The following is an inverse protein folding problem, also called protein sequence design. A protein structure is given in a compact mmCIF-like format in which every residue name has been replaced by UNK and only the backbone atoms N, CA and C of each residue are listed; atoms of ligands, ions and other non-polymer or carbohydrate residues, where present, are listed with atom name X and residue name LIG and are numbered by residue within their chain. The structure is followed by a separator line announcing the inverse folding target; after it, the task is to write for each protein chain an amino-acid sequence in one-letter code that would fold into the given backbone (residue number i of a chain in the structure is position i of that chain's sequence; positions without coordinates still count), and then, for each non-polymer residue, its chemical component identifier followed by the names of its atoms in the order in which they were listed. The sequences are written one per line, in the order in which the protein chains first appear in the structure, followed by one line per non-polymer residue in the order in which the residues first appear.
data_IF_114823809765
#
_entry.id   IF_114823809765
#
_cell.length_a   1.000
_cell.length_b   1.000
_cell.length_c   1.000
_cell.angle_alpha   90.00
_cell.angle_beta   90.00
_cell.angle_gamma   90.00
#
_symmetry.space_group_name_H-M   'P 1'
#
loop_
_entity.id
_entity.type
_entity.pdbx_description
1 polymer ?
#
# COMPACT_ATOMS: atom_id res chain seq x y z
N UNK A 1 -17.63 4.90 -17.12
CA UNK A 1 -16.66 5.08 -16.62
C UNK A 1 -15.60 5.19 -15.37
N UNK A 2 -15.87 6.60 -15.24
CA UNK A 2 -15.23 7.47 -14.07
C UNK A 2 -15.97 7.11 -12.59
N UNK A 3 -17.50 7.91 -12.75
CA UNK A 3 -18.04 7.11 -11.34
C UNK A 3 -17.06 5.25 -11.27
N UNK A 4 -17.19 4.74 -11.85
CA UNK A 4 -16.59 3.31 -10.95
C UNK A 4 -15.12 3.40 -10.81
N UNK A 5 -14.49 3.97 -11.71
CA UNK A 5 -12.94 4.15 -11.07
C UNK A 5 -12.82 5.27 -9.71
N UNK A 6 -13.85 5.85 -9.86
CA UNK A 6 -13.97 6.68 -8.01
C UNK A 6 -14.47 5.53 -7.00
N UNK A 7 -15.10 4.81 -7.27
CA UNK A 7 -15.65 4.17 -6.13
C UNK A 7 -14.86 3.39 -5.50
N UNK A 8 -13.91 2.64 -6.50
CA UNK A 8 -13.03 1.83 -6.93
C UNK A 8 -11.73 2.69 -5.57
N UNK A 9 -11.54 3.79 -6.63
CA UNK A 9 -10.56 4.38 -5.34
C UNK A 9 -11.05 4.90 -4.10
N UNK A 10 -12.39 5.10 -3.48
CA UNK A 10 -12.68 5.19 -2.68
C UNK A 10 -12.47 4.10 -1.64
N UNK A 11 -12.76 3.23 -2.29
CA UNK A 11 -13.07 1.76 -1.47
C UNK A 11 -11.69 1.32 -1.18
N UNK A 12 -10.38 1.07 -1.95
CA UNK A 12 -9.15 1.01 -1.80
C UNK A 12 -8.49 1.87 -0.60
N UNK A 13 -8.68 3.08 -0.98
CA UNK A 13 -8.27 4.09 0.03
C UNK A 13 -8.85 4.31 1.36
N UNK A 14 -10.35 3.98 1.36
CA UNK A 14 -10.64 3.37 2.99
C UNK A 14 -10.30 2.08 3.19
N UNK A 15 -10.12 1.30 2.57
CA UNK A 15 -9.38 -0.05 3.17
C UNK A 15 -7.92 0.15 3.73
N UNK A 16 -7.23 0.87 2.65
CA UNK A 16 -6.25 1.26 3.24
C UNK A 16 -5.68 1.93 4.67
N UNK A 17 -6.46 3.28 5.07
CA UNK A 17 -6.72 3.87 5.85
C UNK A 17 -7.29 3.04 7.25
N UNK A 18 -8.15 2.40 6.75
CA UNK A 18 -8.50 1.35 8.19
C UNK A 18 -7.63 0.57 8.49
N UNK A 19 -6.78 -0.34 7.64
CA UNK A 19 -5.63 -1.09 7.81
C UNK A 19 -4.06 0.07 8.58
N UNK A 20 -4.02 1.27 8.08
CA UNK A 20 -3.19 2.01 8.57
C UNK A 20 -3.11 2.28 10.10
N UNK A 21 -4.56 1.83 10.76
CA UNK A 21 -4.20 1.87 12.42
C UNK A 21 -3.71 0.89 13.27
N UNK A 22 -3.37 -0.67 11.92
CA UNK A 22 -2.73 -1.26 12.27
C UNK A 22 -1.25 -0.87 12.87
N UNK A 23 -0.82 0.06 12.53
CA UNK A 23 0.42 0.78 12.96
C UNK A 23 0.44 1.43 14.62
N UNK A 24 -0.77 1.79 14.75
CA UNK A 24 -0.83 1.89 16.34
C UNK A 24 -1.39 1.38 17.05
N UNK A 25 -1.76 0.36 16.72
CA UNK A 25 -2.00 -1.03 17.73
C UNK A 25 -0.66 -2.21 17.52
N UNK A 26 -0.10 -1.80 16.73
CA UNK A 26 1.49 -2.60 16.98
C UNK A 26 2.36 -1.73 17.78
N UNK A 27 2.24 -0.48 17.33
CA UNK A 27 3.17 0.37 18.64
C UNK A 27 2.89 0.23 20.05
N UNK A 28 1.38 0.18 20.25
CA UNK A 28 1.10 -0.23 21.53
C UNK A 28 1.39 -1.47 21.94
N UNK A 29 1.43 -2.93 21.27
CA UNK A 29 2.05 -4.08 21.76
C UNK A 29 2.91 -4.20 21.75
N UNK A 30 3.84 -3.56 20.92
CA UNK A 30 5.66 -3.32 21.03
C UNK A 30 5.84 -3.03 22.50
N UNK A 31 5.22 -2.06 22.61
CA UNK A 31 5.61 -0.90 23.87
C UNK A 31 4.85 -1.66 25.60
N UNK A 32 3.92 -2.04 25.29
CA UNK A 32 3.43 -3.11 26.29
C UNK A 32 4.26 -4.10 26.40
N UNK A 33 4.87 -4.88 25.48
CA UNK A 33 5.61 -6.20 25.74
C UNK A 33 6.79 -5.50 26.27
N UNK A 34 7.61 -4.83 25.89
CA UNK A 34 8.76 -3.85 26.40
C UNK A 34 8.36 -4.05 27.61
N UNK A 35 7.64 -3.19 28.14
CA UNK A 35 6.84 -2.98 29.49
C UNK A 35 7.22 -4.31 30.36
N UNK A 36 6.05 -5.06 29.56
CA UNK A 36 5.91 -6.00 30.60
C UNK A 36 7.53 -6.95 30.64
N UNK A 37 8.18 -7.15 29.72
CA UNK A 37 9.19 -7.77 30.33
C UNK A 37 9.93 -7.01 31.21
N UNK A 38 10.30 -6.09 31.03
CA UNK A 38 11.44 -5.16 32.07
C UNK A 38 10.72 -4.60 33.04
N UNK A 39 9.75 -4.31 33.02
CA UNK A 39 8.91 -3.61 34.07
C UNK A 39 8.74 -4.76 35.08
N UNK A 40 7.66 -5.83 34.53
CA UNK A 40 6.69 -6.75 35.22
C UNK A 40 7.42 -7.85 35.08
N UNK A 41 8.65 -8.38 34.52
CA UNK A 41 9.27 -9.76 34.73
C UNK A 41 8.46 -10.91 34.10
N UNK A 42 7.42 -10.17 33.23
CA UNK A 42 6.33 -11.44 32.33
C UNK A 42 6.42 -11.65 31.24
N UNK A 43 7.74 -11.86 30.17
CA UNK A 43 7.02 -11.55 29.04
C UNK A 43 6.17 -12.61 28.35
N UNK A 44 5.94 -12.40 27.30
CA UNK A 44 4.85 -13.33 26.38
C UNK A 44 5.14 -13.54 25.16
N UNK A 45 5.22 -15.12 25.42
CA UNK A 45 5.95 -15.81 24.33
C UNK A 45 5.08 -15.77 23.10
N UNK A 46 3.87 -15.46 22.93
CA UNK A 46 3.21 -15.12 21.46
C UNK A 46 2.87 -13.45 20.94
N UNK A 47 3.88 -12.57 21.57
CA UNK A 47 3.50 -11.12 21.63
C UNK A 47 4.52 -10.86 20.06
N UNK A 48 5.71 -11.55 20.07
CA UNK A 48 6.29 -11.56 18.50
C UNK A 48 5.63 -12.18 17.64
N UNK A 49 4.87 -13.34 17.71
CA UNK A 49 4.37 -13.92 16.46
C UNK A 49 2.66 -12.29 15.92
N UNK A 50 2.17 -12.43 16.98
CA UNK A 50 1.29 -11.09 16.72
C UNK A 50 1.61 -10.27 16.27
N UNK A 51 3.22 -9.83 16.63
CA UNK A 51 3.32 -8.34 15.98
C UNK A 51 3.96 -8.61 14.53
N UNK A 52 4.60 -9.65 14.44
CA UNK A 52 4.60 -9.98 12.90
C UNK A 52 3.32 -10.12 11.80
N UNK A 53 2.37 -10.99 12.43
CA UNK A 53 1.15 -11.18 11.46
C UNK A 53 0.34 -9.36 11.46
N UNK A 54 0.46 -8.72 12.67
CA UNK A 54 -0.01 -7.09 12.19
C UNK A 54 1.03 -6.57 11.00
N UNK A 55 2.17 -6.07 11.70
CA UNK A 55 3.12 -5.45 10.58
C UNK A 55 2.69 -6.36 9.17
N UNK A 56 3.12 -7.50 9.31
CA UNK A 56 2.86 -8.30 7.49
C UNK A 56 1.37 -7.64 6.82
N UNK A 57 0.33 -7.85 7.56
CA UNK A 57 -0.83 -7.23 7.55
C UNK A 57 -1.17 -5.99 7.06
N UNK A 58 -0.49 -5.07 8.00
CA UNK A 58 -0.21 -3.49 7.25
C UNK A 58 0.31 -3.26 6.01
N UNK A 59 1.17 -4.06 6.17
CA UNK A 59 2.28 -3.98 4.54
C UNK A 59 1.45 -4.12 3.69
N UNK A 60 0.84 -5.67 3.71
CA UNK A 60 -0.10 -6.12 2.15
C UNK A 60 -1.09 -5.19 2.01
N UNK A 61 -2.02 -5.07 3.15
CA UNK A 61 -3.10 -4.23 2.56
C UNK A 61 -2.53 -2.20 2.31
N UNK A 62 -1.52 -2.27 2.29
CA UNK A 62 -0.95 -0.72 1.73
C UNK A 62 -0.45 -1.09 0.62
N UNK A 63 -0.25 -2.31 0.06
CA UNK A 63 -0.13 -1.87 -1.49
C UNK A 63 -1.18 -0.98 -2.60
N UNK A 64 -2.16 -2.08 -2.38
CA UNK A 64 -3.44 -1.07 -3.17
C UNK A 64 -4.07 -0.18 -3.16
N UNK A 65 -3.63 0.44 -1.47
CA UNK A 65 -3.62 2.21 -1.04
C UNK A 65 -2.63 2.30 -2.04
N UNK A 66 -1.25 2.49 -1.64
CA UNK A 66 -0.09 3.41 -2.70
C UNK A 66 -0.31 3.21 -3.79
N UNK A 67 -0.75 1.83 -4.79
CA UNK A 67 -1.41 2.43 -6.21
C UNK A 67 -2.17 2.95 -6.61
N UNK A 68 -2.76 2.61 -5.67
CA UNK A 68 -4.45 4.13 -5.93
C UNK A 68 -3.58 6.01 -5.90
N UNK A 69 -3.12 6.28 -5.04
CA UNK A 69 -2.52 7.32 -4.90
C UNK A 69 -1.09 7.58 -6.07
N UNK A 70 -0.51 6.58 -6.69
CA UNK A 70 0.61 6.58 -7.51
C UNK A 70 1.86 6.49 -6.43
N UNK A 71 1.64 6.65 -5.15
CA UNK A 71 3.02 6.40 -4.31
C UNK A 71 4.37 5.34 -4.35
N UNK A 72 3.61 4.71 -5.20
CA UNK A 72 5.00 3.82 -5.85
C UNK A 72 6.54 4.27 -6.54
N UNK A 73 7.61 4.30 -6.28
CA UNK A 73 8.56 4.70 -6.68
C UNK A 73 8.41 4.39 -8.12
N UNK A 74 8.62 5.68 -9.07
CA UNK A 74 8.42 5.43 -10.35
C UNK A 74 10.33 6.07 -11.18
N UNK A 75 10.05 5.52 -12.07
CA UNK A 75 11.06 6.06 -12.58
C UNK A 75 11.49 7.84 -13.40
N UNK A 76 11.03 8.65 -12.36
CA UNK A 76 10.38 9.71 -12.61
C UNK A 76 10.90 10.51 -14.00
N UNK A 77 12.51 10.32 -13.99
CA UNK A 77 13.72 11.09 -14.61
C UNK A 77 13.16 11.17 -16.11
N UNK A 78 13.06 9.68 -16.46
CA UNK A 78 12.70 9.33 -18.07
C UNK A 78 11.29 9.49 -18.28
N UNK A 79 10.68 9.04 -16.99
CA UNK A 79 9.25 8.96 -17.09
C UNK A 79 8.45 10.54 -17.47
N UNK A 80 8.90 11.38 -16.55
CA UNK A 80 8.24 13.24 -16.43
C UNK A 80 8.54 13.52 -17.82
N UNK A 81 9.82 13.10 -18.58
CA UNK A 81 10.11 13.84 -19.78
C UNK A 81 8.94 13.31 -21.09
N UNK A 82 8.35 12.36 -20.81
CA UNK A 82 7.61 11.72 -21.76
C UNK A 82 6.24 11.95 -22.20
N UNK A 83 5.78 12.24 -23.48
CA UNK A 83 4.16 12.76 -23.88
C UNK A 83 3.34 11.93 -22.78
N UNK A 84 2.20 12.32 -22.42
CA UNK A 84 1.10 11.72 -21.88
C UNK A 84 0.38 10.32 -22.35
N UNK A 85 0.18 10.38 -23.55
CA UNK A 85 0.50 8.91 -24.47
C UNK A 85 1.04 8.18 -24.65
N UNK A 86 2.29 8.66 -24.71
CA UNK A 86 3.66 7.34 -24.49
C UNK A 86 3.76 7.01 -23.18
N UNK A 87 3.68 7.43 -22.25
CA UNK A 87 3.22 7.13 -20.77
C UNK A 87 2.41 6.28 -20.50
N UNK A 88 0.71 6.85 -20.93
CA UNK A 88 0.05 5.63 -21.33
C UNK A 88 0.36 4.26 -21.56
N UNK A 89 1.10 4.27 -22.76
CA UNK A 89 1.56 3.13 -24.10
C UNK A 89 2.36 2.82 -22.79
N UNK A 90 3.30 2.71 -22.35
CA UNK A 90 4.36 2.33 -21.37
C UNK A 90 3.86 1.54 -20.25
N UNK A 91 2.84 2.48 -19.59
CA UNK A 91 2.54 1.67 -18.25
C UNK A 91 1.45 1.09 -18.57
N UNK A 92 0.24 0.81 -19.76
CA UNK A 92 -0.36 -0.11 -19.97
C UNK A 92 -0.15 -1.43 -20.33
N UNK A 93 1.39 -1.11 -21.18
CA UNK A 93 2.44 -2.84 -21.73
C UNK A 93 2.37 -3.65 -19.75
N UNK A 94 3.24 -2.24 -19.35
CA UNK A 94 4.19 -2.72 -18.19
C UNK A 94 2.17 -3.66 -17.36
N UNK A 95 1.39 -2.89 -17.19
CA UNK A 95 0.39 -3.63 -16.30
C UNK A 95 -0.14 -4.55 -17.05
N UNK A 96 -0.43 -4.88 -18.32
CA UNK A 96 -0.84 -6.26 -19.10
C UNK A 96 0.05 -7.01 -19.16
N UNK A 97 1.16 -7.25 -18.99
CA UNK A 97 2.34 -8.30 -19.09
C UNK A 97 3.17 -8.42 -18.12
N UNK A 98 3.22 -7.83 -17.09
CA UNK A 98 3.82 -7.48 -15.57
C UNK A 98 3.12 -7.93 -14.41
N UNK A 99 2.46 -6.75 -14.59
CA UNK A 99 1.56 -6.25 -12.91
C UNK A 99 0.06 -7.85 -12.86
N UNK A 100 -0.74 -7.92 -14.15
CA UNK A 100 -1.70 -8.69 -14.43
C UNK A 100 -1.69 -10.12 -13.94
N UNK A 101 -0.19 -10.48 -14.36
CA UNK A 101 -0.07 -11.60 -14.18
C UNK A 101 0.80 -12.17 -12.30
N UNK A 102 1.51 -11.08 -12.44
CA UNK A 102 1.93 -11.10 -11.30
C UNK A 102 1.04 -10.80 -9.79
N UNK A 103 0.11 -10.18 -10.71
CA UNK A 103 -0.79 -10.33 -9.00
C UNK A 103 -1.99 -11.18 -9.10
N UNK A 104 -2.29 -12.02 -10.07
CA UNK A 104 -3.15 -13.00 -10.12
C UNK A 104 -2.27 -13.86 -9.79
N UNK A 105 -1.36 -14.24 -10.09
CA UNK A 105 -0.34 -15.28 -9.82
C UNK A 105 -0.37 -15.44 -8.30
N UNK A 106 0.24 -14.06 -8.13
CA UNK A 106 0.31 -13.65 -5.96
C UNK A 106 -1.34 -14.33 -5.35
N UNK A 107 -2.60 -13.95 -6.18
CA UNK A 107 -3.73 -14.08 -5.49
C UNK A 107 -3.86 -15.38 -5.52
N UNK A 108 -3.82 -15.89 -6.89
CA UNK A 108 -3.93 -17.66 -6.93
C UNK A 108 -3.45 -18.40 -6.08
N UNK A 109 -2.04 -18.19 -5.75
CA UNK A 109 -0.93 -19.09 -4.96
C UNK A 109 -1.34 -18.55 -3.55
N UNK A 110 -1.64 -16.92 -3.01
CA UNK A 110 -2.45 -17.09 -1.66
C UNK A 110 -3.54 -17.36 -1.23
N UNK A 111 -4.22 -17.69 -2.29
CA UNK A 111 -5.70 -18.79 -1.96
C UNK A 111 -5.16 -20.05 -1.85
N UNK A 112 -4.77 -20.82 -2.59
CA UNK A 112 -4.59 -22.19 -1.96
C UNK A 112 -3.60 -22.21 -1.14
N UNK A 113 -2.31 -21.04 -0.47
CA UNK A 113 -1.73 -21.21 0.36
C UNK A 113 -2.29 -21.15 1.72
N UNK A 114 -3.37 -20.19 1.63
CA UNK A 114 -4.59 -19.90 2.88
C UNK A 114 -5.27 -21.11 2.91
N UNK A 115 -5.77 -21.82 1.83
CA UNK A 115 -6.63 -22.96 2.24
C UNK A 115 -5.56 -24.35 2.71
N UNK A 116 -4.44 -24.69 2.23
CA UNK A 116 -3.66 -25.36 3.13
C UNK A 116 -3.85 -25.21 4.51
N UNK A 117 -3.49 -24.08 4.62
CA UNK A 117 -3.27 -23.62 6.20
C UNK A 117 -4.68 -23.85 7.16
N UNK A 118 -5.75 -23.24 6.57
CA UNK A 118 -6.73 -23.45 6.99
C UNK A 118 -7.19 -25.20 7.05
N UNK A 119 -6.94 -25.93 5.96
CA UNK A 119 -7.08 -27.31 6.19
C UNK A 119 -6.16 -28.00 7.42
N UNK A 120 -5.04 -27.66 7.70
CA UNK A 120 -4.34 -28.43 8.77
C UNK A 120 -4.94 -27.25 9.97
N UNK A 121 -5.53 -26.56 10.58
CA UNK A 121 -5.38 -25.52 11.20
C UNK A 121 -3.95 -24.65 11.68
N UNK A 122 -3.25 -24.53 10.85
CA UNK A 122 -2.02 -24.32 11.00
C UNK A 122 -1.96 -22.85 12.66
N UNK A 123 -0.86 -23.05 13.47
CA UNK A 123 -0.57 -22.41 14.16
C UNK A 123 1.16 -22.27 14.20
N UNK A 124 1.28 -21.12 14.91
CA UNK A 124 2.78 -20.55 15.01
C UNK A 124 3.65 -21.22 15.67
N UNK A 125 4.87 -21.36 15.43
CA UNK A 125 5.80 -22.23 16.10
C UNK A 125 6.33 -21.68 18.03
N UNK A 126 5.63 -20.74 17.79
CA UNK A 126 6.22 -20.14 19.93
C UNK A 126 5.48 -20.97 20.43
N UNK A 127 6.19 -21.06 21.74
CA UNK A 127 5.62 -21.76 23.27
C UNK A 127 4.17 -21.62 23.20
N UNK A 128 3.94 -20.10 23.25
CA UNK A 128 2.45 -20.14 23.31
C UNK A 128 1.93 -19.70 21.48
N UNK A 129 1.19 -21.05 20.64
CA UNK A 129 0.87 -20.82 19.80
C UNK A 129 -0.06 -20.19 19.49
N UNK A 130 -0.17 -19.16 17.99
CA UNK A 130 -1.42 -18.83 17.33
C UNK A 130 -1.74 -19.09 16.73
N UNK A 131 -3.02 -19.08 16.60
CA UNK A 131 -3.84 -19.38 14.93
C UNK A 131 -2.95 -18.10 14.01
N UNK A 132 -2.52 -19.39 13.49
CA UNK A 132 -1.60 -18.51 11.62
C UNK A 132 -2.48 -18.29 10.44
N UNK A 133 -3.57 -19.52 10.27
CA UNK A 133 -4.40 -19.59 9.03
C UNK A 133 -5.24 -18.54 8.54
N UNK A 134 -5.48 -17.25 9.45
CA UNK A 134 -6.54 -16.38 9.38
C UNK A 134 -5.31 -15.19 8.42
N UNK A 135 -4.32 -15.03 9.16
CA UNK A 135 -3.60 -13.97 8.72
C UNK A 135 -2.72 -14.83 7.06
N UNK A 136 -3.11 -15.60 6.93
CA UNK A 136 -2.53 -16.19 5.26
C UNK A 136 -3.78 -15.95 4.60
N UNK A 137 -4.98 -15.75 4.76
CA UNK A 137 -5.73 -14.71 4.17
C UNK A 137 -5.75 -13.69 3.75
N UNK A 138 -4.98 -12.93 4.63
CA UNK A 138 -4.91 -11.61 3.95
C UNK A 138 -3.88 -11.46 2.70
N UNK A 139 -3.35 -12.81 2.28
CA UNK A 139 -2.52 -12.46 0.90
C UNK A 139 -3.50 -12.63 -0.28
N UNK A 140 -4.28 -13.09 -0.18
CA UNK A 140 -5.64 -13.53 -1.24
C UNK A 140 -6.19 -11.69 -1.08
N UNK A 141 -6.51 -11.33 0.05
CA UNK A 141 -7.25 -10.35 0.12
C UNK A 141 -7.06 -8.71 0.06
N UNK A 142 -5.39 -8.58 -0.70
CA UNK A 142 -4.61 -7.54 -0.64
C UNK A 142 -4.24 -7.78 -2.03
N UNK A 143 -3.98 -9.36 -2.70
CA UNK A 143 -4.29 -9.71 -3.86
C UNK A 143 -5.31 -9.25 -4.77
N UNK A 144 -6.32 -8.82 -4.34
CA UNK A 144 -7.98 -9.02 -4.92
C UNK A 144 -7.91 -7.10 -4.97
N UNK A 145 -7.67 -6.76 -3.84
CA UNK A 145 -7.82 -5.33 -3.99
C UNK A 145 -6.69 -4.74 -4.96
N UNK A 146 -5.44 -5.03 -5.12
CA UNK A 146 -4.46 -4.85 -5.82
C UNK A 146 -5.04 -4.93 -7.33
N UNK A 147 -5.63 -6.57 -7.86
CA UNK A 147 -6.17 -6.75 -8.87
C UNK A 147 -7.48 -5.54 -9.35
N UNK A 148 -8.48 -5.10 -8.19
CA UNK A 148 -8.96 -4.19 -8.68
C UNK A 148 -8.95 -2.84 -8.91
N UNK A 149 -7.50 -2.26 -8.07
CA UNK A 149 -6.69 -1.03 -8.29
C UNK A 149 -6.36 -1.28 -9.58
N UNK A 150 -5.64 -2.21 -10.25
CA UNK A 150 -4.82 -2.55 -11.50
C UNK A 150 -6.23 -2.26 -12.56
N UNK A 151 -7.00 -3.06 -12.51
CA UNK A 151 -7.69 -2.92 -13.69
C UNK A 151 -8.45 -1.37 -13.79
N UNK A 152 -8.53 -0.64 -12.56
CA UNK A 152 -8.96 1.18 -12.62
C UNK A 152 -7.77 1.66 -13.69
N UNK A 153 -6.40 1.62 -12.95
CA UNK A 153 -4.89 2.10 -13.83
C UNK A 153 -5.04 1.78 -14.95
N UNK A 154 -5.18 1.08 -15.72
CA UNK A 154 -5.72 -0.08 -17.07
C UNK A 154 -6.25 0.64 -17.90
N UNK A 155 -7.69 1.09 -17.04
CA UNK A 155 -8.89 1.94 -17.51
C UNK A 155 -8.06 2.97 -17.59
N UNK A 156 -7.58 4.04 -16.49
CA UNK A 156 -6.72 5.41 -16.71
C UNK A 156 -6.24 5.11 -18.00
N UNK A 157 -4.97 4.35 -18.46
CA UNK A 157 -4.02 4.33 -19.37
C UNK A 157 -4.89 4.25 -20.65
N UNK A 158 -6.07 3.63 -21.01
CA UNK A 158 -7.31 3.63 -21.69
C UNK A 158 -7.49 4.54 -22.32
N UNK A 159 -8.03 5.60 -21.63
CA UNK A 159 -8.66 7.07 -21.22
C UNK A 159 -7.50 7.68 -21.68
N UNK A 160 -6.72 8.06 -21.31
CA UNK A 160 -5.69 9.27 -21.93
C UNK A 160 -4.84 8.69 -23.18
N UNK A 161 -4.56 7.26 -23.44
CA UNK A 161 -4.60 7.19 -24.80
C UNK A 161 -5.21 7.57 -26.05
N UNK A 162 -6.76 7.43 -25.52
CA UNK A 162 -7.96 8.31 -26.23
C UNK A 162 -8.09 10.06 -26.46
N UNK A 163 -8.03 10.19 -24.90
CA UNK A 163 -8.26 11.68 -24.70
C UNK A 163 -6.83 12.85 -25.05
N UNK A 164 -5.55 11.93 -24.55
CA UNK A 164 -4.64 12.71 -24.90
C UNK A 164 -3.72 13.34 -22.84
N UNK A 165 -5.35 13.16 -22.30
CA UNK A 165 -4.71 14.01 -21.15
C UNK A 165 -5.38 12.91 -19.97
N UNK A 166 -4.50 12.87 -18.85
CA UNK A 166 -4.59 11.88 -17.71
C UNK A 166 -5.48 12.24 -17.05
N UNK A 167 -7.05 11.17 -16.54
CA UNK A 167 -7.95 11.43 -16.02
C UNK A 167 -7.85 11.81 -14.06
N UNK A 168 -8.82 12.67 -13.64
CA UNK A 168 -8.34 13.03 -12.33
C UNK A 168 -8.55 11.58 -11.05
N UNK A 169 -7.26 12.08 -10.37
CA UNK A 169 -7.51 10.88 -8.86
C UNK A 169 -8.06 11.82 -7.92
N UNK A 170 -8.35 10.87 -6.93
CA UNK A 170 -8.66 11.28 -5.61
C UNK A 170 -7.08 11.97 -5.00
N UNK A 171 -6.58 12.92 -4.70
CA UNK A 171 -5.84 13.11 -3.74
C UNK A 171 -5.91 13.07 -1.90
N UNK A 172 -5.06 12.49 -1.40
CA UNK A 172 -5.53 11.87 -0.10
C UNK A 172 -4.02 12.65 1.06
N UNK A 173 -3.08 12.73 0.10
CA UNK A 173 -1.70 13.55 1.06
C UNK A 173 -1.46 14.48 -0.50
N UNK A 174 -1.03 15.44 -0.18
CA UNK A 174 -0.25 16.47 -1.09
C UNK A 174 1.00 15.94 -0.35
N UNK A 175 1.98 15.52 -1.28
CA UNK A 175 3.25 15.71 -0.89
C UNK A 175 3.89 16.72 -1.15
N UNK A 176 4.37 18.15 -0.53
CA UNK A 176 4.80 19.07 -0.69
C UNK A 176 6.34 18.89 -1.78
N UNK A 177 5.95 19.29 -2.79
CA UNK A 177 7.06 18.98 -4.09
C UNK A 177 8.41 19.76 -3.31
N UNK A 178 9.80 19.45 -3.57
CA UNK A 178 10.56 19.79 -3.59
C UNK A 178 11.28 20.54 -4.05
N UNK A 179 10.20 21.12 -5.32
CA UNK A 179 10.75 22.76 -5.53
C UNK A 179 9.55 23.53 -4.82
N UNK A 180 8.64 23.39 -4.16
CA UNK A 180 7.37 23.87 -3.25
C UNK A 180 7.93 24.11 -1.79
N UNK A 181 8.60 23.35 -1.44
CA UNK A 181 9.47 23.14 -0.41
C UNK A 181 10.79 23.96 -0.28
N UNK A 182 11.85 23.94 -1.53
CA UNK A 182 12.40 24.94 -2.15
C UNK A 182 12.14 26.60 -2.29
N UNK A 183 10.63 26.49 -2.97
CA UNK A 183 10.27 27.71 -2.51
C UNK A 183 10.39 28.60 -0.98
N UNK A 184 9.42 27.36 -0.32
CA UNK A 184 9.37 27.98 0.74
C UNK A 184 10.24 28.77 1.84
N UNK A 185 11.30 27.23 1.59
CA UNK A 185 12.73 27.74 2.17
C UNK A 185 13.38 29.20 1.42
N UNK A 186 13.63 29.44 0.17
CA UNK A 186 13.91 30.29 -0.37
C UNK A 186 13.01 32.12 0.53
N UNK A 187 11.69 31.58 0.88
CA UNK A 187 11.18 33.15 0.70
C UNK A 187 11.62 33.12 2.29
N UNK A 188 11.92 32.22 2.98
CA UNK A 188 12.15 32.29 4.68
C UNK A 188 13.81 33.08 4.47
N UNK A 189 14.59 32.71 3.70
CA UNK A 189 15.68 32.80 3.71
C UNK A 189 15.99 34.43 3.20
N UNK A 190 15.10 34.79 2.03
CA UNK A 190 15.06 36.40 1.96
C UNK A 190 14.54 37.07 2.89
N UNK A 191 13.08 36.65 3.89
CA UNK A 191 12.51 37.52 4.81
C UNK A 191 13.79 37.03 6.11
N UNK A 192 14.75 36.35 6.25
CA UNK A 192 15.86 36.54 7.43
C UNK A 192 16.44 37.24 7.13
N UNK A 193 17.06 37.34 5.71
CA UNK A 193 17.86 38.72 5.48
C UNK A 193 17.36 39.95 5.34
N UNK A 194 16.25 39.90 5.33
CA UNK A 194 15.70 41.38 5.60
C UNK A 194 15.50 42.62 6.90
N UNK A 195 15.55 41.33 7.62
CA UNK A 195 15.68 42.11 9.32
C UNK A 195 17.50 42.79 9.39
N UNK A 196 16.85 44.02 9.58
CA UNK A 196 17.92 45.70 9.81
C UNK A 196 18.60 45.15 11.25
#
# INVERSE_FOLDING_TARGET
MQKFMMAVDRLTTYVGRLFAWSIAVLTLLVSWEVFSRYVLNHPHPWALDAQIMLYGTLFMMAGAYTLAHQGHVRGDVLYGALRPRTQAGIDLVLFIFFYLPGVLALTWAGWTYANESLAIRENTFSPDPLPLYPFKFIIPAAGFLLLLQGIVEILRCVVCLRLGSWPERMKDVEEIDLEELRAMVKDDDEAAGARP
#
